data_IF_340927443730
#
_entry.id   IF_340927443730
#
_cell.length_a   1.000
_cell.length_b   1.000
_cell.length_c   1.000
_cell.angle_alpha   90.00
_cell.angle_beta   90.00
_cell.angle_gamma   90.00
#
_symmetry.space_group_name_H-M   'P 1'
#
loop_
_entity.id
_entity.type
_entity.pdbx_description
1 polymer ?
#
# COMPACT_ATOMS: atom_id res chain seq x y z
N UNK A 1 6.38 3.82 24.09
CA UNK A 1 7.80 3.73 23.82
C UNK A 1 8.39 3.18 24.90
N UNK A 2 9.25 2.09 25.30
CA UNK A 2 9.75 1.60 26.42
C UNK A 2 11.61 2.82 26.28
N UNK A 3 11.47 3.66 27.16
CA UNK A 3 12.34 4.68 27.24
C UNK A 3 13.54 3.58 27.63
N UNK A 4 14.45 3.32 26.82
CA UNK A 4 16.02 2.29 27.15
C UNK A 4 17.32 2.84 27.52
N UNK A 5 16.79 4.66 27.97
CA UNK A 5 17.89 5.66 27.80
C UNK A 5 18.47 5.14 29.63
N UNK A 6 17.50 4.73 30.88
CA UNK A 6 17.84 4.55 31.92
C UNK A 6 18.75 3.59 31.97
N UNK A 7 19.13 2.72 30.98
CA UNK A 7 19.66 1.58 31.41
C UNK A 7 20.97 1.47 30.87
N UNK A 8 22.07 1.14 31.81
CA UNK A 8 23.41 1.11 31.47
C UNK A 8 24.11 0.76 29.71
N UNK A 9 23.27 -0.24 29.70
CA UNK A 9 23.52 -1.02 28.08
C UNK A 9 22.08 -0.96 27.61
N UNK A 10 21.61 0.00 26.74
CA UNK A 10 20.29 -0.24 26.12
C UNK A 10 20.52 -1.18 24.90
N UNK A 11 21.35 -1.63 24.65
CA UNK A 11 21.31 -2.58 23.54
C UNK A 11 21.37 -3.97 23.92
N UNK A 12 22.14 -4.16 25.28
CA UNK A 12 22.16 -5.44 25.74
C UNK A 12 20.94 -5.41 26.65
N UNK A 13 20.08 -5.14 27.16
CA UNK A 13 18.47 -4.90 27.59
C UNK A 13 17.81 -5.31 26.54
N UNK A 14 17.75 -4.56 25.10
CA UNK A 14 16.73 -4.62 24.35
C UNK A 14 17.10 -6.11 23.72
N UNK A 15 18.46 -6.97 23.36
CA UNK A 15 18.74 -8.01 23.12
C UNK A 15 18.16 -9.56 24.10
N UNK A 16 17.86 -8.52 25.45
CA UNK A 16 17.61 -9.33 26.57
C UNK A 16 15.78 -9.31 26.56
N UNK A 17 15.07 -8.66 26.14
CA UNK A 17 13.93 -9.04 25.76
C UNK A 17 13.67 -9.42 24.90
N UNK A 18 14.15 -9.14 23.63
CA UNK A 18 14.26 -10.17 22.67
C UNK A 18 14.18 -11.56 22.77
N UNK A 19 15.40 -12.24 23.59
CA UNK A 19 16.10 -13.27 24.16
C UNK A 19 14.43 -14.18 24.82
N UNK A 20 13.69 -12.98 25.75
CA UNK A 20 12.79 -13.50 27.08
C UNK A 20 11.29 -13.38 25.64
N UNK A 21 11.34 -12.86 24.53
CA UNK A 21 9.75 -12.90 23.92
C UNK A 21 9.27 -11.55 24.35
N UNK A 22 9.59 -10.47 25.12
CA UNK A 22 9.07 -9.63 25.57
C UNK A 22 8.66 -8.70 24.70
N UNK A 23 9.41 -8.96 23.40
CA UNK A 23 9.41 -7.48 21.99
C UNK A 23 9.62 -8.78 21.21
N UNK A 24 9.13 -8.53 19.72
CA UNK A 24 9.33 -9.37 18.84
C UNK A 24 10.32 -7.84 17.37
N UNK A 25 11.51 -8.49 17.04
CA UNK A 25 12.11 -7.59 16.27
C UNK A 25 11.46 -8.07 14.90
N UNK A 26 11.00 -7.09 14.22
CA UNK A 26 10.30 -6.58 12.78
C UNK A 26 11.30 -6.49 11.72
N UNK A 27 12.22 -5.66 12.19
CA UNK A 27 13.73 -5.48 11.36
C UNK A 27 14.87 -4.64 12.47
N UNK A 28 15.67 -3.74 11.59
CA UNK A 28 16.46 -3.68 12.56
C UNK A 28 15.61 -2.14 12.74
N UNK A 29 15.75 -1.96 14.12
CA UNK A 29 15.37 -0.20 15.00
C UNK A 29 13.96 -0.87 15.13
N UNK A 30 12.90 -1.36 14.47
CA UNK A 30 11.41 -1.80 14.61
C UNK A 30 11.38 -2.74 15.34
N UNK A 31 10.50 -2.56 16.28
CA UNK A 31 10.03 -3.97 17.23
C UNK A 31 8.63 -3.65 17.60
N UNK A 32 7.74 -4.97 18.25
CA UNK A 32 6.58 -4.70 18.57
C UNK A 32 6.71 -5.43 19.27
N UNK A 33 5.68 -5.43 20.18
CA UNK A 33 5.27 -6.36 21.49
C UNK A 33 4.59 -7.02 21.52
N UNK A 34 3.76 -7.32 20.52
CA UNK A 34 2.50 -8.31 20.33
C UNK A 34 2.97 -8.83 18.60
N UNK A 35 2.60 -10.54 18.71
CA UNK A 35 1.94 -10.20 17.39
C UNK A 35 0.23 -10.30 17.05
N UNK A 36 0.03 -9.76 17.46
CA UNK A 36 -1.54 -8.76 18.05
C UNK A 36 -1.36 -7.72 17.01
N UNK A 37 -0.30 -6.28 16.94
CA UNK A 37 -0.15 -5.66 16.48
C UNK A 37 -0.54 -5.54 15.61
N UNK A 38 -1.55 -3.77 15.25
CA UNK A 38 -1.76 -3.85 14.07
C UNK A 38 -0.68 -3.85 12.90
N UNK A 39 -0.37 -4.79 11.77
CA UNK A 39 0.00 -4.67 10.68
C UNK A 39 0.16 -3.58 9.55
N UNK A 40 -0.76 -2.91 9.60
CA UNK A 40 -0.83 -1.69 8.18
C UNK A 40 0.44 -0.49 9.05
N UNK A 41 -0.01 0.17 10.20
CA UNK A 41 0.66 1.18 10.71
C UNK A 41 2.33 0.86 10.80
N UNK A 42 2.80 -0.55 10.79
CA UNK A 42 4.15 -0.84 11.15
C UNK A 42 5.03 -0.76 9.43
N UNK A 43 4.16 -0.56 8.59
CA UNK A 43 4.74 -0.21 7.43
C UNK A 43 5.22 0.79 7.21
N UNK A 44 4.82 1.98 7.94
CA UNK A 44 5.36 3.28 7.84
C UNK A 44 6.45 3.58 8.81
N UNK A 45 6.66 2.74 9.69
CA UNK A 45 8.14 2.19 10.70
C UNK A 45 9.10 1.47 9.81
N UNK A 46 8.53 0.51 9.02
CA UNK A 46 9.88 0.19 8.22
C UNK A 46 10.36 1.04 6.83
N UNK A 47 9.63 1.68 6.70
CA UNK A 47 10.46 2.35 5.38
C UNK A 47 9.42 3.80 5.24
N UNK A 48 9.67 5.04 5.61
CA UNK A 48 9.12 6.14 5.77
C UNK A 48 10.30 7.40 4.86
N UNK A 49 8.99 8.18 3.79
CA UNK A 49 7.77 8.35 3.86
C UNK A 49 7.14 6.77 3.37
N UNK A 50 6.12 6.67 3.59
CA UNK A 50 5.53 5.59 2.51
C UNK A 50 3.72 5.73 2.83
N UNK A 51 2.86 5.14 1.89
CA UNK A 51 1.39 5.18 2.76
C UNK A 51 0.84 3.48 2.08
N UNK A 52 0.20 2.57 2.59
CA UNK A 52 -0.13 1.66 2.58
C UNK A 52 -1.17 1.66 0.74
N UNK A 53 -0.75 0.73 -0.16
CA UNK A 53 -1.71 0.93 -1.41
C UNK A 53 -1.84 -0.23 -2.09
N UNK A 54 -2.07 0.00 -3.54
CA UNK A 54 -1.99 -1.59 -4.70
C UNK A 54 -3.07 -2.25 -3.39
N UNK A 55 -2.70 -3.41 -3.90
CA UNK A 55 -3.57 -4.54 -3.61
C UNK A 55 -4.21 -4.80 -2.19
N UNK A 56 -3.22 -4.51 -1.01
CA UNK A 56 -3.46 -4.36 0.16
C UNK A 56 -4.59 -3.08 0.28
N UNK A 57 -4.53 -2.03 -0.48
CA UNK A 57 -5.96 -0.68 -0.12
C UNK A 57 -6.58 -1.15 -1.16
N UNK A 58 -6.73 -2.09 -1.85
CA UNK A 58 -7.74 -2.65 -2.77
C UNK A 58 -9.05 -3.28 -1.88
N UNK A 59 -7.87 -4.18 -1.40
CA UNK A 59 -8.58 -5.35 -0.48
C UNK A 59 -9.27 -4.82 0.93
N UNK A 60 -8.52 -3.86 1.49
CA UNK A 60 -8.95 -2.67 2.75
C UNK A 60 -10.81 -2.20 2.32
N UNK A 61 -10.41 -1.39 1.51
CA UNK A 61 -11.28 -0.57 0.68
C UNK A 61 -12.89 -1.56 0.22
N UNK A 62 -12.56 -3.01 0.34
CA UNK A 62 -13.34 -4.56 -0.69
C UNK A 62 -13.63 -4.10 -1.88
N UNK A 63 -12.66 -3.70 -2.54
CA UNK A 63 -12.57 -3.63 -3.93
C UNK A 63 -12.11 -4.74 -4.57
N UNK A 64 -11.46 -5.23 -3.77
CA UNK A 64 -10.79 -7.03 -4.69
C UNK A 64 -11.12 -7.84 -3.70
N UNK A 65 -11.62 -9.24 -3.98
CA UNK A 65 -11.99 -10.08 -3.11
C UNK A 65 -10.60 -11.30 -2.25
N UNK A 66 -10.01 -10.81 -2.48
CA UNK A 66 -8.28 -11.58 -2.35
C UNK A 66 -8.06 -10.71 -0.78
N UNK A 67 -7.38 -11.33 0.16
CA UNK A 67 -6.74 -10.50 1.27
C UNK A 67 -5.47 -11.01 0.57
N UNK A 68 -4.40 -9.73 0.85
CA UNK A 68 -3.07 -9.89 0.78
C UNK A 68 -2.48 -10.34 1.35
N UNK A 69 -1.10 -11.39 1.08
CA UNK A 69 -0.33 -12.11 1.99
C UNK A 69 0.89 -11.60 2.04
N UNK A 70 0.82 -10.09 1.68
CA UNK A 70 2.09 -9.10 2.00
C UNK A 70 1.08 -7.82 2.08
N UNK A 71 1.97 -6.89 3.16
CA UNK A 71 1.13 -5.54 3.27
C UNK A 71 2.21 -5.13 1.69
N UNK A 72 1.39 -4.16 1.26
CA UNK A 72 2.26 -3.43 0.05
C UNK A 72 1.90 -2.09 0.55
N UNK A 73 3.22 -1.40 -0.13
CA UNK A 73 3.14 0.11 0.11
C UNK A 73 3.72 1.16 -0.55
N UNK A 74 3.52 1.92 -1.35
CA UNK A 74 4.12 2.91 -1.70
C UNK A 74 4.99 3.82 -0.96
N UNK A 75 6.81 3.58 -1.82
CA UNK A 75 7.91 4.77 -1.14
C UNK A 75 8.01 5.42 -1.63
N UNK A 76 8.22 6.80 -0.96
CA UNK A 76 8.63 7.62 -1.64
C UNK A 76 10.37 7.89 -2.34
N UNK A 77 10.39 8.23 -3.34
CA UNK A 77 11.57 8.26 -4.11
C UNK A 77 12.48 6.61 -4.22
N UNK A 78 11.76 5.78 -3.98
CA UNK A 78 12.45 4.34 -4.53
C UNK A 78 13.52 4.70 -5.87
N UNK A 79 14.27 4.02 -5.82
CA UNK A 79 15.15 3.71 -7.35
C UNK A 79 14.80 2.19 -7.59
N UNK A 80 14.20 1.16 -6.25
CA UNK A 80 13.85 -0.11 -6.86
C UNK A 80 12.77 -0.41 -5.73
N UNK A 81 11.98 -1.42 -6.24
CA UNK A 81 11.24 -2.36 -5.26
C UNK A 81 11.98 -2.47 -4.00
N UNK A 82 11.48 -2.64 -2.60
CA UNK A 82 11.87 -3.52 -1.50
C UNK A 82 11.23 -4.21 -0.70
N UNK A 83 11.69 -5.13 -0.13
CA UNK A 83 10.56 -6.58 0.48
C UNK A 83 11.43 -6.79 1.58
N UNK A 84 10.36 -6.67 2.50
CA UNK A 84 11.14 -7.68 4.07
C UNK A 84 10.08 -8.32 4.65
N UNK A 85 10.88 -9.85 4.92
CA UNK A 85 10.26 -10.70 5.53
C UNK A 85 10.43 -10.35 7.41
N UNK A 86 9.28 -10.47 7.46
CA UNK A 86 9.52 -9.74 9.28
C UNK A 86 8.33 -11.23 9.92
N UNK A 87 8.38 -11.52 10.72
CA UNK A 87 7.47 -12.45 12.31
C UNK A 87 5.95 -12.02 12.41
N UNK A 88 6.07 -10.49 11.40
CA UNK A 88 4.32 -10.56 11.11
C UNK A 88 3.93 -10.66 10.03
N UNK A 89 4.49 -11.41 8.87
CA UNK A 89 4.77 -11.29 7.69
C UNK A 89 5.43 -10.40 6.70
N UNK A 90 5.41 -10.27 5.90
CA UNK A 90 5.92 -9.80 4.48
C UNK A 90 5.45 -8.28 4.26
N UNK A 91 6.37 -7.17 4.04
CA UNK A 91 6.09 -5.74 3.71
C UNK A 91 6.67 -5.60 2.26
N UNK A 92 6.03 -5.27 1.28
CA UNK A 92 6.59 -4.68 0.09
C UNK A 92 6.67 -2.91 -0.04
N UNK A 93 7.64 -2.57 -0.89
CA UNK A 93 7.82 -0.81 -1.14
C UNK A 93 7.80 -0.97 -2.58
N UNK A 94 6.94 -0.20 -3.30
CA UNK A 94 6.59 -0.14 -4.93
C UNK A 94 7.14 1.33 -4.97
N UNK A 95 7.90 1.33 -5.84
CA UNK A 95 8.44 2.85 -6.75
C UNK A 95 6.62 3.48 -7.01
N UNK A 96 6.61 4.44 -6.82
CA UNK A 96 5.64 5.45 -8.07
C UNK A 96 6.17 6.82 -8.05
N UNK A 97 5.59 7.76 -9.06
CA UNK A 97 6.44 8.88 -9.69
C UNK A 97 6.29 9.62 -8.12
N UNK A 98 7.53 10.15 -8.40
CA UNK A 98 6.99 11.45 -7.15
C UNK A 98 6.24 12.54 -7.06
N UNK A 99 5.66 12.65 -8.42
CA UNK A 99 4.28 13.87 -8.73
C UNK A 99 3.22 13.03 -7.96
N UNK A 100 3.01 11.72 -7.88
CA UNK A 100 1.53 11.43 -7.62
C UNK A 100 1.74 10.97 -5.90
N UNK A 101 3.06 10.82 -5.80
CA UNK A 101 3.05 10.83 -3.63
C UNK A 101 2.10 10.96 -3.07
N UNK A 102 1.88 12.56 -2.82
CA UNK A 102 1.06 13.11 -2.29
C UNK A 102 -0.51 13.06 -2.22
N UNK A 103 -1.17 13.23 -3.10
CA UNK A 103 -2.31 12.89 -3.67
C UNK A 103 -2.92 11.52 -3.39
N UNK A 104 -4.23 11.77 -2.90
CA UNK A 104 -5.28 10.90 -3.33
C UNK A 104 -4.63 9.63 -1.59
N UNK A 105 -4.43 10.25 -0.36
CA UNK A 105 -4.19 9.69 0.21
C UNK A 105 -4.81 10.38 2.14
N UNK A 106 -5.42 9.02 2.43
CA UNK A 106 -6.50 9.17 3.74
C UNK A 106 -5.67 9.19 5.14
N UNK A 107 -5.57 9.84 6.08
CA UNK A 107 -5.46 9.75 7.16
C UNK A 107 -6.20 8.50 7.62
N UNK A 108 -5.44 7.17 8.27
CA UNK A 108 -6.04 6.40 9.22
C UNK A 108 -5.47 5.58 10.05
N UNK A 109 -6.13 4.67 10.96
CA UNK A 109 -5.97 4.34 12.22
C UNK A 109 -6.07 3.31 12.19
N UNK A 110 -5.45 2.49 13.27
CA UNK A 110 -5.94 0.52 13.61
C UNK A 110 -5.44 0.76 15.34
N UNK A 111 -6.11 0.18 15.60
CA UNK A 111 -6.28 0.54 17.16
C UNK A 111 -5.08 1.31 18.02
N UNK A 112 -5.47 2.80 16.90
CA UNK A 112 -4.87 3.91 17.78
C UNK A 112 -3.35 4.34 17.03
N UNK A 113 -3.01 3.50 16.45
CA UNK A 113 -1.91 3.33 15.71
C UNK A 113 -2.42 4.36 14.23
N UNK A 114 -1.98 5.70 13.44
CA UNK A 114 -1.98 6.07 12.56
C UNK A 114 -1.54 5.88 11.40
N UNK A 115 -1.44 5.69 10.36
CA UNK A 115 -0.91 5.28 8.94
C UNK A 115 -1.48 6.33 7.92
N UNK A 116 -0.61 6.01 6.98
CA UNK A 116 -1.78 6.65 5.44
C UNK A 116 -1.69 5.61 4.93
N UNK A 117 -3.41 5.80 4.23
CA UNK A 117 -3.88 4.61 3.68
C UNK A 117 -4.28 5.45 1.96
N UNK A 118 -3.95 4.88 0.67
CA UNK A 118 -4.40 5.31 -0.54
C UNK A 118 -5.97 5.53 -0.33
N UNK A 119 -6.37 6.29 -1.09
CA UNK A 119 -7.94 6.26 -1.37
C UNK A 119 -8.49 5.45 -2.27
N UNK A 120 -9.51 4.76 -2.48
CA UNK A 120 -9.90 4.25 -3.99
C UNK A 120 -9.40 4.02 -4.99
N UNK A 121 -9.63 5.72 -5.31
CA UNK A 121 -9.06 5.92 -6.69
C UNK A 121 -7.21 5.56 -6.60
N UNK A 122 -6.52 6.51 -5.50
CA UNK A 122 -5.77 6.05 -5.73
C UNK A 122 -4.87 4.55 -5.48
N UNK A 123 -5.44 3.78 -5.14
CA UNK A 123 -5.09 2.29 -4.91
C UNK A 123 -5.02 1.82 -6.33
N UNK A 124 -6.41 2.08 -7.11
CA UNK A 124 -6.60 1.57 -8.39
C UNK A 124 -5.18 1.83 -9.68
N UNK A 125 -5.40 3.36 -9.68
CA UNK A 125 -3.86 4.04 -10.37
C UNK A 125 -3.03 3.67 -9.54
N UNK A 126 -2.43 3.01 -8.15
CA UNK A 126 -0.54 2.77 -8.43
C UNK A 126 -1.03 1.41 -8.93
N UNK A 127 -1.88 0.37 -8.57
CA UNK A 127 -1.92 -1.01 -8.98
C UNK A 127 -1.93 -1.27 -10.23
N UNK A 128 -2.53 0.10 -10.81
CA UNK A 128 -2.47 -0.25 -12.55
C UNK A 128 -1.13 0.04 -13.37
N UNK A 129 -0.99 1.32 -12.62
CA UNK A 129 0.40 2.12 -12.72
C UNK A 129 1.83 0.92 -12.97
N UNK A 130 1.70 -0.22 -12.04
CA UNK A 130 2.69 -1.13 -11.61
C UNK A 130 2.37 -2.41 -12.72
N UNK A 131 1.13 -2.33 -13.46
CA UNK A 131 0.94 -3.47 -14.84
C UNK A 131 0.81 -2.24 -16.01
N UNK A 132 1.88 -3.17 -17.09
CA UNK A 132 2.24 -2.37 -18.03
C UNK A 132 1.83 -3.33 -19.06
N UNK A 133 1.35 -2.39 -20.47
CA UNK A 133 1.56 -3.00 -21.63
C UNK A 133 -0.05 -3.66 -22.07
N UNK A 134 -0.83 -2.71 -20.97
CA UNK A 134 -2.71 -2.84 -21.33
C UNK A 134 -2.90 -1.39 -22.21
N UNK A 135 -2.83 -1.81 -23.56
CA UNK A 135 -3.12 -1.01 -24.88
C UNK A 135 -4.56 -1.00 -25.36
N UNK A 136 -5.35 -1.83 -24.87
CA UNK A 136 -6.89 -2.26 -25.43
C UNK A 136 -7.96 -2.19 -24.44
N UNK A 137 -9.10 -1.64 -24.37
CA UNK A 137 -10.29 -1.62 -23.80
C UNK A 137 -10.40 -3.28 -23.39
N UNK A 138 -10.49 -4.01 -24.45
CA UNK A 138 -10.86 -5.40 -24.02
C UNK A 138 -9.77 -6.07 -22.90
N UNK A 139 -8.52 -5.99 -23.22
CA UNK A 139 -7.25 -5.95 -22.24
C UNK A 139 -7.74 -5.55 -20.65
N UNK A 140 -8.14 -4.16 -21.01
CA UNK A 140 -8.53 -3.69 -19.47
C UNK A 140 -9.76 -3.88 -18.82
N UNK A 141 -10.64 -4.45 -19.41
CA UNK A 141 -12.08 -5.14 -18.93
C UNK A 141 -11.54 -6.71 -18.37
N UNK A 142 -10.30 -7.15 -19.09
CA UNK A 142 -10.13 -8.63 -18.61
C UNK A 142 -9.22 -8.65 -17.37
N UNK A 143 -8.53 -7.38 -17.42
CA UNK A 143 -7.85 -7.29 -15.73
C UNK A 143 -8.36 -6.69 -15.16
N UNK A 144 -9.36 -5.53 -15.03
CA UNK A 144 -9.79 -5.20 -13.98
C UNK A 144 -11.40 -6.74 -13.37
N UNK A 145 -11.98 -7.47 -14.12
CA UNK A 145 -12.97 -7.73 -13.64
C UNK A 145 -12.60 -9.96 -13.76
N UNK A 146 -11.32 -10.09 -14.59
CA UNK A 146 -11.46 -11.73 -14.77
C UNK A 146 -9.71 -11.84 -13.31
N UNK A 147 -8.99 -10.75 -14.10
CA UNK A 147 -7.70 -10.83 -13.07
C UNK A 147 -7.54 -10.48 -11.47
N UNK A 148 -8.23 -9.10 -11.75
CA UNK A 148 -8.31 -8.13 -10.33
C UNK A 148 -9.90 -8.89 -9.47
N UNK A 149 -10.76 -9.30 -10.49
CA UNK A 149 -12.41 -9.43 -10.03
C UNK A 149 -12.78 -8.26 -9.18
N UNK A 150 -12.40 -7.37 -9.49
CA UNK A 150 -13.59 -6.20 -9.18
C UNK A 150 -14.67 -6.18 -9.58
N UNK A 151 -15.52 -5.43 -8.59
CA UNK A 151 -17.07 -5.42 -9.32
C UNK A 151 -17.04 -4.05 -10.23
N UNK A 152 -18.11 -4.24 -11.17
CA UNK A 152 -17.78 -3.17 -12.43
C UNK A 152 -18.89 -2.00 -12.26
N UNK A 153 -19.82 -2.17 -10.97
CA UNK A 153 -20.89 -1.05 -10.47
C UNK A 153 -19.59 -0.33 -9.44
N UNK A 154 -18.92 -0.56 -8.69
CA UNK A 154 -18.31 -0.36 -7.32
C UNK A 154 -16.92 0.65 -8.41
N UNK A 155 -16.50 0.04 -9.31
CA UNK A 155 -15.55 0.90 -10.68
C UNK A 155 -16.67 2.44 -11.24
N UNK A 156 -17.17 2.25 -11.05
CA UNK A 156 -18.10 2.96 -12.47
C UNK A 156 -18.47 4.29 -11.43
N UNK A 157 -18.76 4.18 -9.94
CA UNK A 157 -18.99 5.60 -8.79
C UNK A 157 -17.76 5.74 -8.04
N UNK A 158 -16.66 5.28 -8.55
CA UNK A 158 -15.25 6.02 -7.93
C UNK A 158 -15.42 7.51 -8.68
N UNK A 159 -14.65 8.32 -7.77
CA UNK A 159 -14.48 9.68 -8.57
C UNK A 159 -13.54 10.12 -9.61
N UNK A 160 -14.10 9.72 -10.46
CA UNK A 160 -13.77 9.74 -12.07
C UNK A 160 -13.23 11.43 -12.37
N UNK A 161 -13.40 12.73 -11.96
CA UNK A 161 -12.63 13.73 -11.83
C UNK A 161 -10.72 13.25 -11.09
N UNK A 162 -11.48 12.71 -10.10
CA UNK A 162 -10.09 12.87 -8.93
C UNK A 162 -9.11 11.39 -9.67
N UNK A 163 -9.12 10.71 -10.40
CA UNK A 163 -8.62 9.46 -10.96
C UNK A 163 -8.07 10.17 -12.44
N UNK A 164 -8.93 11.02 -13.26
CA UNK A 164 -8.50 11.71 -14.44
C UNK A 164 -6.92 12.52 -13.89
N UNK A 165 -7.23 13.61 -13.03
CA UNK A 165 -6.14 14.04 -12.38
C UNK A 165 -5.02 13.58 -12.38
N UNK A 166 -5.15 12.53 -11.20
CA UNK A 166 -3.80 11.60 -10.76
C UNK A 166 -3.42 11.32 -12.10
N UNK A 167 -4.56 10.29 -13.14
CA UNK A 167 -3.55 9.85 -14.56
C UNK A 167 -3.01 10.70 -15.22
N UNK A 168 -3.28 12.00 -15.18
CA UNK A 168 -2.09 13.11 -15.82
C UNK A 168 -0.56 13.11 -15.35
N UNK A 169 -0.44 12.85 -14.33
CA UNK A 169 0.35 12.71 -13.00
C UNK A 169 1.76 11.43 -13.35
N UNK A 170 0.78 10.57 -13.69
CA UNK A 170 1.08 8.85 -13.85
C UNK A 170 2.02 9.12 -15.52
N UNK A 171 1.79 9.60 -16.45
CA UNK A 171 2.15 9.44 -17.86
C UNK A 171 1.97 7.86 -18.37
N UNK A 172 1.02 7.43 -17.78
CA UNK A 172 0.96 5.85 -18.08
C UNK A 172 -0.33 4.89 -19.28
N UNK A 173 0.47 4.33 -19.94
CA UNK A 173 -0.58 4.07 -21.02
C UNK A 173 -1.50 2.97 -20.78
N UNK A 174 -1.34 2.45 -19.50
CA UNK A 174 -1.94 1.47 -18.91
C UNK A 174 -3.21 2.26 -18.11
N UNK A 175 -3.03 3.49 -17.89
CA UNK A 175 -4.38 4.19 -17.18
C UNK A 175 -5.27 4.99 -18.15
N UNK A 176 -3.89 5.27 -19.11
CA UNK A 176 -4.82 6.48 -20.40
C UNK A 176 -5.53 4.83 -20.60
N UNK A 177 -5.73 3.72 -20.80
CA UNK A 177 -6.73 2.76 -21.31
C UNK A 177 -7.76 2.59 -20.30
N UNK A 178 -7.45 2.69 -19.04
CA UNK A 178 -8.78 2.73 -18.01
C UNK A 178 -9.47 4.21 -18.34
N UNK A 179 -8.76 5.12 -18.95
CA UNK A 179 -9.83 6.48 -19.00
C UNK A 179 -10.64 5.92 -19.95
N UNK A 180 -10.40 5.57 -21.23
CA UNK A 180 -10.53 5.12 -22.73
C UNK A 180 -12.01 4.00 -22.21
N UNK A 181 -11.43 3.09 -21.26
CA UNK A 181 -12.70 2.35 -21.03
C UNK A 181 -14.24 2.60 -20.15
N UNK A 182 -13.36 3.94 -19.48
CA UNK A 182 -14.59 5.01 -18.65
C UNK A 182 -15.45 5.22 -19.48
N UNK A 183 -14.63 6.36 -20.49
CA UNK A 183 -15.75 6.86 -21.62
C UNK A 183 -16.46 5.91 -22.51
N UNK A 184 -16.23 4.89 -23.14
CA UNK A 184 -16.97 3.48 -23.44
C UNK A 184 -18.41 3.41 -22.69
N UNK A 185 -17.94 3.45 -21.58
CA UNK A 185 -18.92 2.42 -20.22
C UNK A 185 -20.01 4.10 -19.99
N UNK A 186 -20.09 5.19 -20.19
CA UNK A 186 -20.47 6.67 -19.82
C UNK A 186 -21.10 6.80 -21.62
N UNK A 187 -21.18 6.37 -22.58
CA UNK A 187 -21.48 6.42 -23.78
C UNK A 187 -23.15 5.40 -23.62
#
# INVERSE_FOLDING_TARGET
MYELRDYASPKAKLTQMIKKGDILQICRGVYCTSKDDPRLPIASMIHSPSYISFETALSYHQMIPERTYAIMSAGFRLNKDLSYDTPLGRYSFHYIPEAVFPWGLSPTQEKGYGFRLATKEKALCDTLYKIRGIKSIKAMEALLFEDLRMDRDEILVLDWPAIKELVMLYHSTTLNTLLRWEEKENR
#
